data_IF_010758960093
#
_entry.id   IF_010758960093
#
_cell.length_a   1.000
_cell.length_b   1.000
_cell.length_c   1.000
_cell.angle_alpha   90.00
_cell.angle_beta   90.00
_cell.angle_gamma   90.00
#
_symmetry.space_group_name_H-M   'P 1'
#
loop_
_entity.id
_entity.type
_entity.pdbx_description
1 polymer ?
#
# COMPACT_ATOMS: atom_id res chain seq x y z
N UNK A 1 41.25 3.63 -10.13
CA UNK A 1 42.71 2.96 -10.34
C UNK A 1 43.12 2.53 -9.32
N UNK A 2 43.40 1.04 -9.00
CA UNK A 2 44.24 0.46 -8.18
C UNK A 2 45.93 0.41 -8.56
N UNK A 3 47.07 0.30 -8.55
CA UNK A 3 48.05 0.10 -8.50
C UNK A 3 48.86 -0.29 -7.55
N UNK A 4 49.47 -1.89 -7.86
CA UNK A 4 49.85 -2.92 -6.92
C UNK A 4 50.79 -4.64 -7.79
N UNK A 5 52.00 -4.49 -6.84
CA UNK A 5 52.98 -5.90 -6.59
C UNK A 5 52.40 -6.30 -5.77
N UNK A 6 51.94 -8.07 -5.72
CA UNK A 6 51.22 -8.45 -7.09
C UNK A 6 50.37 -8.23 -7.79
N UNK A 7 49.92 -8.03 -8.92
CA UNK A 7 48.58 -7.70 -9.51
C UNK A 7 47.70 -8.16 -8.76
N UNK A 8 46.32 -6.90 -8.26
CA UNK A 8 45.36 -7.28 -7.85
C UNK A 8 44.70 -8.22 -8.60
N UNK A 9 43.60 -8.96 -7.76
CA UNK A 9 42.22 -9.39 -8.39
C UNK A 9 41.22 -8.41 -8.21
N UNK A 10 40.16 -8.68 -9.01
CA UNK A 10 39.16 -7.55 -8.82
C UNK A 10 38.09 -9.39 -8.84
N UNK A 11 36.87 -8.65 -8.11
CA UNK A 11 35.51 -9.82 -7.45
C UNK A 11 34.63 -8.83 -7.13
N UNK A 12 33.55 -10.00 -7.58
CA UNK A 12 32.45 -8.84 -7.48
C UNK A 12 31.83 -9.60 -6.29
N UNK A 13 30.92 -8.80 -5.12
CA UNK A 13 30.59 -9.48 -4.33
C UNK A 13 28.93 -8.80 -4.45
N UNK A 14 27.64 -9.62 -3.99
CA UNK A 14 26.33 -9.31 -3.63
C UNK A 14 25.85 -9.43 -2.35
N UNK A 15 25.42 -8.42 -1.38
CA UNK A 15 25.37 -8.75 -0.25
C UNK A 15 26.44 -9.25 0.47
N UNK A 16 27.56 -8.98 0.39
CA UNK A 16 28.90 -9.88 0.61
C UNK A 16 29.55 -10.88 0.40
N UNK A 17 27.86 -11.47 -0.30
CA UNK A 17 28.83 -13.09 -1.15
C UNK A 17 29.49 -13.09 -2.29
N UNK A 18 30.62 -13.41 -2.27
CA UNK A 18 31.00 -13.72 -3.47
C UNK A 18 29.94 -14.31 -4.60
N UNK A 19 30.18 -13.47 -5.84
CA UNK A 19 29.17 -14.08 -6.84
C UNK A 19 29.73 -14.28 -8.51
N UNK A 20 31.18 -13.71 -8.14
CA UNK A 20 31.61 -13.43 -9.74
C UNK A 20 33.24 -13.31 -9.20
N UNK A 21 34.15 -14.03 -9.62
CA UNK A 21 35.84 -13.66 -9.74
C UNK A 21 36.45 -13.53 -11.13
N UNK A 22 35.40 -13.84 -12.17
CA UNK A 22 36.48 -14.02 -13.35
C UNK A 22 36.67 -12.61 -14.12
N UNK A 23 37.94 -12.00 -14.33
CA UNK A 23 38.66 -10.66 -14.46
C UNK A 23 39.22 -10.53 -15.69
N UNK A 24 39.26 -9.62 -16.75
CA UNK A 24 39.93 -9.50 -17.95
C UNK A 24 41.16 -9.26 -17.80
N UNK A 25 42.21 -9.07 -18.28
CA UNK A 25 43.31 -8.55 -18.57
C UNK A 25 43.56 -8.15 -20.20
N UNK A 26 42.95 -6.55 -20.21
CA UNK A 26 43.06 -5.54 -21.16
C UNK A 26 44.13 -5.53 -21.68
N UNK A 27 44.44 -5.06 -23.26
CA UNK A 27 46.23 -5.29 -23.73
C UNK A 27 47.09 -3.57 -22.93
N UNK A 28 46.60 -3.39 -21.82
CA UNK A 28 47.44 -2.76 -21.10
C UNK A 28 47.41 -3.19 -19.43
N UNK A 29 48.48 -1.98 -18.52
CA UNK A 29 47.88 -2.25 -17.24
C UNK A 29 46.55 -2.15 -16.21
N UNK A 30 45.36 -2.85 -16.97
CA UNK A 30 44.07 -2.14 -16.82
C UNK A 30 43.23 -3.70 -16.42
N UNK A 31 43.22 -4.15 -14.85
CA UNK A 31 41.74 -5.44 -14.76
C UNK A 31 40.66 -4.76 -14.45
N UNK A 32 39.88 -5.60 -15.27
CA UNK A 32 38.22 -4.85 -15.22
C UNK A 32 37.63 -6.49 -15.09
N UNK A 33 36.20 -6.34 -14.36
CA UNK A 33 36.10 -7.38 -14.06
C UNK A 33 34.49 -6.84 -14.58
N UNK A 34 33.69 -7.47 -15.30
CA UNK A 34 31.91 -6.75 -15.48
C UNK A 34 31.34 -7.79 -15.53
N UNK A 35 30.04 -7.51 -14.28
CA UNK A 35 29.43 -8.96 -13.44
C UNK A 35 27.72 -8.36 -14.93
N UNK A 36 27.62 -9.35 -15.01
CA UNK A 36 26.44 -9.56 -15.66
C UNK A 36 25.40 -10.00 -14.93
N UNK A 37 24.50 -9.16 -14.72
CA UNK A 37 23.19 -9.36 -14.06
C UNK A 37 21.46 -9.79 -14.78
N UNK A 38 21.33 -10.54 -15.56
CA UNK A 38 20.77 -10.50 -16.65
C UNK A 38 19.18 -10.43 -16.35
N UNK A 39 18.89 -10.82 -15.19
CA UNK A 39 17.29 -10.53 -14.39
C UNK A 39 17.28 -10.35 -13.47
N UNK A 40 17.06 -8.80 -13.28
CA UNK A 40 17.02 -8.30 -12.14
C UNK A 40 15.65 -7.88 -11.51
N UNK A 41 15.49 -8.95 -10.43
CA UNK A 41 13.95 -9.31 -9.68
C UNK A 41 13.88 -8.07 -8.43
N UNK A 42 12.34 -8.78 -7.87
CA UNK A 42 12.16 -8.09 -6.76
C UNK A 42 13.01 -8.17 -5.54
N UNK A 43 13.44 -9.51 -5.68
CA UNK A 43 14.27 -10.13 -4.35
C UNK A 43 15.99 -9.43 -4.23
N UNK A 44 16.10 -8.38 -5.99
CA UNK A 44 17.54 -7.93 -5.82
C UNK A 44 17.24 -6.46 -5.09
N UNK A 45 16.21 -5.72 -5.04
CA UNK A 45 15.90 -4.97 -3.89
C UNK A 45 16.82 -4.22 -3.45
N UNK A 46 17.42 -3.39 -2.83
CA UNK A 46 18.05 -2.93 -1.43
C UNK A 46 19.69 -4.01 -1.77
N UNK A 47 19.88 -4.82 -2.81
CA UNK A 47 21.01 -5.74 -2.93
C UNK A 47 22.01 -4.78 -3.30
N UNK A 48 23.38 -4.62 -2.46
CA UNK A 48 24.53 -4.62 -2.54
C UNK A 48 25.45 -4.96 -3.24
N UNK A 49 25.63 -4.06 -4.36
CA UNK A 49 26.76 -4.93 -5.37
C UNK A 49 27.84 -4.21 -5.30
N UNK A 50 28.83 -4.91 -5.04
CA UNK A 50 30.46 -4.76 -4.88
C UNK A 50 31.42 -4.85 -5.16
N UNK A 51 32.03 -4.10 -6.31
CA UNK A 51 33.35 -4.26 -6.90
C UNK A 51 34.34 -4.22 -5.57
N UNK A 52 35.23 -5.39 -5.74
CA UNK A 52 36.02 -5.24 -4.83
C UNK A 52 37.55 -5.96 -5.18
N UNK A 53 38.46 -5.02 -4.73
CA UNK A 53 40.25 -4.91 -5.55
C UNK A 53 41.12 -5.56 -4.53
N UNK A 54 41.82 -6.62 -4.90
CA UNK A 54 42.64 -7.45 -3.48
C UNK A 54 43.98 -7.29 -4.06
N UNK A 55 44.95 -6.80 -3.79
CA UNK A 55 46.46 -7.00 -4.10
C UNK A 55 47.43 -8.24 -2.58
N UNK A 56 47.48 -8.37 -1.39
CA UNK A 56 47.43 -9.15 -0.65
C UNK A 56 46.88 -8.92 0.43
N UNK A 57 46.87 -10.56 1.25
CA UNK A 57 46.27 -10.15 2.38
C UNK A 57 46.76 -9.82 4.07
N UNK A 58 47.72 -9.08 3.22
CA UNK A 58 48.00 -7.55 4.28
C UNK A 58 47.78 -6.77 4.42
N UNK A 59 46.43 -6.46 3.15
CA UNK A 59 46.55 -4.78 2.65
C UNK A 59 44.64 -5.22 3.01
N UNK A 60 43.96 -4.35 3.84
CA UNK A 60 42.72 -3.77 3.70
C UNK A 60 42.34 -3.98 2.00
N UNK A 61 41.31 -4.93 1.33
CA UNK A 61 40.49 -4.52 -0.16
C UNK A 61 40.41 -2.77 -0.41
N UNK A 62 40.27 -2.85 -1.41
CA UNK A 62 39.79 -1.66 -1.71
C UNK A 62 38.30 -1.73 -2.59
N UNK A 63 37.02 -1.39 -1.71
CA UNK A 63 35.70 -1.46 -2.34
C UNK A 63 34.51 -0.32 -2.66
N UNK A 64 34.13 -0.78 -4.11
CA UNK A 64 33.31 0.38 -4.08
C UNK A 64 32.09 -0.02 -4.21
N UNK A 65 30.80 0.20 -3.80
CA UNK A 65 29.28 -0.27 -3.80
C UNK A 65 28.27 0.61 -4.65
N UNK A 66 27.17 -0.22 -4.82
CA UNK A 66 26.32 0.26 -5.51
C UNK A 66 25.23 -0.13 -5.00
N UNK A 67 24.03 0.51 -4.24
CA UNK A 67 22.58 0.25 -3.85
C UNK A 67 21.94 -0.50 -5.19
N UNK A 68 21.17 -1.27 -5.36
CA UNK A 68 20.31 -1.02 -6.41
C UNK A 68 18.82 -0.71 -5.82
N UNK A 69 18.20 0.35 -5.79
CA UNK A 69 16.79 0.85 -5.89
C UNK A 69 16.07 0.42 -7.39
N UNK A 70 14.96 -0.69 -7.15
CA UNK A 70 14.25 -0.67 -8.06
C UNK A 70 12.59 -0.09 -8.11
N UNK A 71 12.49 0.44 -9.02
CA UNK A 71 10.93 0.95 -9.61
C UNK A 71 10.35 -0.24 -9.99
N UNK A 72 9.01 -0.94 -9.00
CA UNK A 72 8.14 -2.12 -8.83
C UNK A 72 6.93 -1.63 -9.05
N UNK A 73 6.23 -2.09 -9.95
CA UNK A 73 4.34 -1.74 -9.87
C UNK A 73 3.84 -2.94 -8.92
N UNK A 74 3.13 -2.30 -9.01
CA UNK A 74 1.70 -3.20 -7.53
C UNK A 74 1.93 -4.30 -8.14
N UNK A 75 1.51 -5.45 -6.94
CA UNK A 75 1.50 -6.43 -6.86
C UNK A 75 -0.29 -6.86 -7.04
N UNK A 76 -0.70 -6.05 -5.51
CA UNK A 76 -2.05 -6.45 -5.63
C UNK A 76 -2.86 -4.96 -5.75
N UNK A 77 -3.92 -5.13 -6.23
CA UNK A 77 -5.24 -3.77 -5.83
C UNK A 77 -6.47 -4.78 -5.84
N UNK A 78 -6.95 -4.42 -4.28
CA UNK A 78 -8.21 -4.76 -3.59
C UNK A 78 -9.31 -3.99 -3.16
N UNK A 79 -10.53 -3.66 -3.10
CA UNK A 79 -11.33 -2.97 -2.82
C UNK A 79 -12.17 -3.67 -1.75
N UNK A 80 -12.07 -3.29 -0.67
CA UNK A 80 -12.04 -4.38 0.81
C UNK A 80 -13.59 -4.29 1.42
N UNK A 81 -14.49 -3.32 1.05
CA UNK A 81 -16.04 -3.13 1.26
C UNK A 81 -16.89 -3.28 0.09
N UNK A 82 -17.88 -4.09 -0.58
CA UNK A 82 -18.52 -3.71 -1.08
C UNK A 82 -19.70 -4.06 -0.84
N UNK A 83 -20.40 -3.00 -0.84
CA UNK A 83 -21.99 -3.26 -0.43
C UNK A 83 -22.99 -3.73 -1.76
N UNK A 84 -23.89 -3.99 -1.17
CA UNK A 84 -24.99 -4.93 -2.23
C UNK A 84 -26.29 -5.44 -1.80
N UNK A 85 -27.19 -4.81 -2.03
CA UNK A 85 -27.80 -3.91 -3.15
C UNK A 85 -27.42 -2.33 -2.70
N UNK A 86 -26.82 -1.53 -2.79
CA UNK A 86 -26.91 -0.07 -3.17
C UNK A 86 -28.52 0.85 -3.11
N UNK A 87 -28.66 1.82 -2.23
CA UNK A 87 -29.52 2.67 -2.30
C UNK A 87 -29.73 3.93 -3.12
N UNK A 88 -30.32 4.13 -3.70
CA UNK A 88 -30.12 5.33 -4.82
C UNK A 88 -30.07 6.59 -3.57
N UNK A 89 -29.58 7.91 -3.95
CA UNK A 89 -29.03 8.65 -2.98
C UNK A 89 -28.76 8.63 -1.76
N UNK A 90 -28.09 7.28 -1.38
CA UNK A 90 -27.69 7.46 0.17
C UNK A 90 -26.18 7.27 -0.51
N UNK A 91 -25.39 7.66 0.70
CA UNK A 91 -24.00 8.35 1.02
C UNK A 91 -23.48 6.97 0.84
N UNK A 92 -21.78 6.22 0.49
CA UNK A 92 -20.89 5.16 1.01
C UNK A 92 -19.87 5.19 0.80
N UNK A 93 -19.33 4.40 1.51
CA UNK A 93 -17.79 4.53 1.70
C UNK A 93 -17.62 3.23 1.63
N UNK A 94 -16.07 3.44 0.79
CA UNK A 94 -15.45 1.97 0.14
C UNK A 94 -14.14 2.43 0.13
N UNK A 95 -13.18 1.40 0.57
CA UNK A 95 -11.85 1.58 0.83
C UNK A 95 -11.16 0.50 -0.40
N UNK A 96 -9.71 1.30 -0.38
CA UNK A 96 -9.39 0.18 -1.91
C UNK A 96 -7.45 0.63 -1.02
N UNK A 97 -6.95 -1.34 -1.23
CA UNK A 97 -5.74 -1.18 -0.70
C UNK A 97 -5.05 -1.97 -1.92
N UNK A 98 -3.62 -1.19 -1.79
CA UNK A 98 -2.70 -2.02 -3.49
C UNK A 98 -1.33 -2.35 -1.78
N UNK A 99 -0.73 -3.21 -2.37
CA UNK A 99 0.61 -3.46 -1.90
C UNK A 99 1.74 -3.98 -3.26
N UNK A 100 2.91 -3.62 -2.13
CA UNK A 100 4.02 -4.34 -2.96
C UNK A 100 4.72 -3.55 -4.34
N UNK A 101 4.12 -2.29 -4.47
CA UNK A 101 4.57 -1.09 -5.56
C UNK A 101 5.92 -0.13 -4.46
N UNK A 102 6.84 -0.23 -5.86
CA UNK A 102 8.14 0.86 -5.13
C UNK A 102 8.11 1.80 -6.08
N UNK A 103 8.39 3.40 -6.17
CA UNK A 103 7.69 3.98 -4.71
C UNK A 103 6.20 3.35 -4.91
N UNK A 104 5.33 3.68 -3.24
CA UNK A 104 3.78 4.07 -3.30
C UNK A 104 3.24 3.82 -3.97
N UNK A 105 1.47 3.25 -4.64
CA UNK A 105 1.39 3.50 -5.77
C UNK A 105 0.04 4.58 -5.39
N UNK A 106 -0.01 5.41 -6.47
CA UNK A 106 -1.10 5.93 -6.53
C UNK A 106 -2.78 5.76 -6.44
N UNK A 107 -3.46 5.87 -6.10
CA UNK A 107 -4.70 5.12 -6.39
C UNK A 107 -5.66 6.01 -6.82
N UNK A 108 -6.40 5.70 -7.61
CA UNK A 108 -7.68 7.00 -8.54
C UNK A 108 -8.61 6.07 -8.94
N UNK A 109 -9.32 6.91 -8.65
CA UNK A 109 -11.17 5.92 -8.75
C UNK A 109 -11.53 6.11 -9.80
N UNK A 110 -12.88 5.17 -10.24
CA UNK A 110 -13.34 5.47 -11.81
C UNK A 110 -15.09 4.99 -11.41
N UNK A 111 -15.71 5.66 -11.26
CA UNK A 111 -16.92 4.76 -11.85
C UNK A 111 -17.49 4.30 -13.43
N UNK A 112 -17.95 3.86 -13.65
CA UNK A 112 -17.89 3.45 -15.14
C UNK A 112 -16.37 3.26 -16.07
N UNK A 113 -16.87 4.52 -16.71
CA UNK A 113 -15.62 4.97 -17.82
C UNK A 113 -14.79 6.66 -16.76
N UNK A 114 -15.78 7.42 -16.06
CA UNK A 114 -15.51 8.56 -15.66
C UNK A 114 -14.62 7.88 -14.25
N UNK A 115 -13.04 8.72 -14.35
CA UNK A 115 -12.60 9.14 -12.96
C UNK A 115 -13.21 10.19 -12.24
N UNK A 116 -13.46 9.40 -10.95
CA UNK A 116 -13.98 10.14 -9.44
C UNK A 116 -12.74 11.69 -9.27
N UNK A 117 -13.24 12.58 -9.31
CA UNK A 117 -12.20 13.43 -8.12
C UNK A 117 -12.04 13.48 -7.38
N UNK A 118 -10.46 13.38 -6.16
CA UNK A 118 -10.93 13.37 -4.95
C UNK A 118 -11.21 14.76 -4.67
N UNK A 119 -12.58 13.78 -3.38
CA UNK A 119 -13.36 15.31 -2.61
C UNK A 119 -12.28 14.82 -1.36
N UNK A 120 -11.31 16.62 -1.40
CA UNK A 120 -10.80 17.28 -0.45
C UNK A 120 -12.54 17.35 0.41
N UNK A 121 -12.16 16.25 1.73
CA UNK A 121 -13.58 16.60 2.31
C UNK A 121 -12.43 17.54 3.58
N UNK A 122 -13.28 18.71 3.41
CA UNK A 122 -12.96 20.04 4.14
C UNK A 122 -13.29 19.56 5.36
N UNK A 123 -12.59 19.67 6.71
CA UNK A 123 -12.22 19.75 7.81
C UNK A 123 -13.52 18.79 9.04
N UNK A 124 -12.83 18.30 9.95
CA UNK A 124 -13.29 17.84 10.59
C UNK A 124 -13.83 16.45 10.50
N UNK A 125 -12.29 15.61 11.15
CA UNK A 125 -12.18 14.63 11.44
C UNK A 125 -11.64 14.98 13.03
N UNK A 126 -12.97 15.59 14.08
CA UNK A 126 -13.10 15.55 15.38
C UNK A 126 -13.03 14.27 16.08
N UNK A 127 -11.99 14.04 17.08
CA UNK A 127 -11.48 12.94 17.85
C UNK A 127 -12.80 12.48 18.48
N UNK A 128 -13.08 11.26 17.63
CA UNK A 128 -13.97 9.88 17.94
C UNK A 128 -13.57 8.76 17.26
N UNK A 129 -12.40 8.42 17.63
CA UNK A 129 -12.31 6.73 17.34
C UNK A 129 -10.91 6.69 15.94
N UNK A 130 -9.68 7.73 16.58
CA UNK A 130 -8.39 6.79 15.69
C UNK A 130 -8.01 5.76 17.08
N UNK A 131 -8.88 4.93 17.06
CA UNK A 131 -8.15 3.44 17.35
C UNK A 131 -8.37 2.85 16.10
N UNK A 132 -6.84 2.60 15.74
CA UNK A 132 -6.36 1.92 14.59
C UNK A 132 -7.63 0.67 14.62
N UNK A 133 -7.34 0.19 13.30
CA UNK A 133 -7.58 -1.01 12.71
C UNK A 133 -6.45 -1.68 12.23
N UNK A 134 -6.09 -2.23 14.24
CA UNK A 134 -5.09 -3.21 13.82
C UNK A 134 -5.88 -3.94 15.30
N UNK A 135 -5.73 -5.25 14.69
CA UNK A 135 -6.30 -5.94 16.13
C UNK A 135 -5.15 -6.49 17.10
N UNK A 136 -4.52 -5.74 17.40
CA UNK A 136 -3.24 -5.85 18.52
C UNK A 136 -3.23 -5.23 19.28
N UNK A 137 -4.41 -4.14 19.64
CA UNK A 137 -4.58 -4.02 21.47
C UNK A 137 -4.82 -4.44 22.39
N UNK A 138 -3.84 -4.67 23.43
CA UNK A 138 -4.00 -5.62 24.74
C UNK A 138 -3.94 -4.70 26.19
N UNK A 139 -5.51 -4.37 26.35
CA UNK A 139 -5.31 -3.69 27.50
C UNK A 139 -5.29 -4.60 28.97
N UNK A 140 -4.61 -3.72 29.49
CA UNK A 140 -4.33 -4.87 30.87
C UNK A 140 -4.69 -3.74 32.59
N UNK A 141 -6.14 -4.27 33.23
CA UNK A 141 -6.43 -3.78 33.97
C UNK A 141 -5.53 -4.14 35.20
N UNK A 142 -4.45 -2.85 35.79
CA UNK A 142 -3.98 -2.41 37.34
C UNK A 142 -4.91 -2.63 38.50
N UNK A 143 -4.63 -3.68 39.41
CA UNK A 143 -5.63 -3.56 40.31
C UNK A 143 -4.79 -3.01 41.53
N UNK A 144 -4.77 -1.68 41.25
CA UNK A 144 -4.63 -0.91 42.67
C UNK A 144 -5.39 -0.64 43.50
N UNK A 145 -5.60 -1.64 44.65
CA UNK A 145 -6.34 -1.58 45.69
C UNK A 145 -6.59 0.15 46.45
N UNK A 146 -6.22 1.46 45.83
CA UNK A 146 -6.71 2.34 46.47
C UNK A 146 -6.98 3.60 45.30
N UNK A 147 -7.85 3.44 44.39
CA UNK A 147 -8.67 4.78 43.82
C UNK A 147 -9.53 4.61 43.80
N UNK A 148 -10.98 5.57 44.22
CA UNK A 148 -12.14 6.06 44.03
C UNK A 148 -12.42 6.01 43.01
N UNK A 149 -13.49 5.01 42.51
CA UNK A 149 -14.24 4.89 40.96
C UNK A 149 -13.89 5.69 40.45
N UNK A 150 -13.02 5.20 39.07
CA UNK A 150 -13.01 6.13 37.78
C UNK A 150 -11.68 4.76 37.04
N UNK A 151 -12.31 3.72 36.40
CA UNK A 151 -11.21 2.72 35.52
C UNK A 151 -10.81 3.70 34.45
N UNK A 152 -9.48 3.76 35.04
CA UNK A 152 -8.68 4.27 33.64
C UNK A 152 -7.93 2.85 32.87
N UNK A 153 -8.52 2.61 31.78
CA UNK A 153 -7.34 1.15 30.82
C UNK A 153 -6.74 2.09 29.98
N UNK A 154 -5.36 1.54 30.81
CA UNK A 154 -4.04 1.85 30.68
C UNK A 154 -3.78 1.10 29.09
N UNK A 155 -4.39 1.06 27.87
CA UNK A 155 -3.78 0.27 26.59
C UNK A 155 -2.32 0.69 26.07
N UNK A 156 -1.57 -0.43 26.37
CA UNK A 156 -0.36 -0.23 25.59
C UNK A 156 -0.66 -0.82 24.26
N UNK A 157 0.59 0.32 23.06
CA UNK A 157 0.55 -0.45 21.87
C UNK A 157 1.71 -1.70 22.11
N UNK A 158 1.66 -2.72 21.92
CA UNK A 158 2.50 -4.08 21.58
C UNK A 158 3.89 -3.53 21.08
N UNK A 159 5.31 -3.42 21.64
CA UNK A 159 6.25 -2.99 21.37
C UNK A 159 7.06 -3.83 20.02
N UNK A 160 6.44 -5.01 20.11
CA UNK A 160 6.94 -6.07 18.87
C UNK A 160 6.70 -6.45 17.55
N UNK A 161 5.60 -5.51 16.91
CA UNK A 161 5.02 -6.17 15.56
C UNK A 161 4.71 -5.50 14.50
N UNK A 162 5.00 -3.99 14.35
CA UNK A 162 4.75 -3.21 13.65
C UNK A 162 5.07 -2.05 12.90
N UNK A 163 7.06 -2.62 12.96
CA UNK A 163 7.76 -1.69 11.51
C UNK A 163 8.67 -2.59 10.82
N UNK A 164 7.88 -3.67 10.67
CA UNK A 164 8.76 -4.57 9.63
C UNK A 164 7.74 -5.29 8.63
N UNK A 165 6.26 -5.12 8.61
CA UNK A 165 5.23 -6.00 7.93
C UNK A 165 4.42 -5.46 7.77
N UNK A 166 3.90 -4.26 6.94
CA UNK A 166 3.32 -3.40 6.47
C UNK A 166 4.18 -2.85 5.31
N UNK A 167 4.11 -3.74 4.08
CA UNK A 167 4.90 -4.47 2.93
C UNK A 167 4.29 -2.95 2.01
N UNK A 168 4.89 -1.72 2.08
CA UNK A 168 4.98 -0.67 0.97
C UNK A 168 2.57 -0.65 0.79
N UNK A 169 2.17 -0.70 1.89
CA UNK A 169 0.66 -0.87 1.44
C UNK A 169 0.11 0.49 1.20
N UNK A 170 -0.68 1.02 0.38
CA UNK A 170 -1.30 2.02 -0.14
C UNK A 170 -3.03 1.92 -0.13
N UNK A 171 -3.73 2.92 0.75
CA UNK A 171 -5.06 3.12 0.91
C UNK A 171 -5.71 3.98 0.74
N UNK A 172 -6.65 4.20 0.00
CA UNK A 172 -7.16 4.58 0.06
C UNK A 172 -8.95 5.02 -0.33
N UNK A 173 -10.02 5.60 0.62
CA UNK A 173 -11.07 5.92 0.18
C UNK A 173 -11.51 6.36 -0.18
N UNK A 174 -13.29 6.14 -0.76
CA UNK A 174 -14.02 6.44 -1.58
C UNK A 174 -15.47 7.18 -0.93
N UNK A 175 -15.85 7.97 -1.14
CA UNK A 175 -17.21 8.26 -0.71
C UNK A 175 -17.82 8.86 -1.70
N UNK A 176 -19.04 8.12 -1.77
CA UNK A 176 -20.16 8.43 -3.23
C UNK A 176 -21.45 8.17 -3.09
N UNK A 177 -21.98 9.02 -4.35
CA UNK A 177 -23.68 8.88 -3.68
C UNK A 177 -23.91 8.32 -5.17
N UNK A 178 -24.25 7.08 -5.44
CA UNK A 178 -25.19 6.42 -6.42
C UNK A 178 -26.42 6.63 -6.83
N UNK A 179 -26.59 7.15 -7.82
CA UNK A 179 -28.03 7.49 -8.50
C UNK A 179 -28.50 6.37 -9.21
N UNK A 180 -29.98 6.24 -9.40
CA UNK A 180 -30.24 5.11 -10.30
C UNK A 180 -29.97 4.90 -11.81
N UNK A 181 -29.46 5.41 -12.10
CA UNK A 181 -28.84 5.69 -13.73
C UNK A 181 -27.12 4.78 -13.53
N UNK A 182 -26.73 5.16 -12.70
CA UNK A 182 -25.22 4.30 -11.87
C UNK A 182 -25.64 2.13 -12.04
N UNK A 183 -27.05 2.26 -12.07
CA UNK A 183 -26.82 0.76 -11.99
C UNK A 183 -26.09 -0.42 -13.01
N UNK A 184 -25.64 -1.06 -12.87
CA UNK A 184 -24.91 -1.88 -13.43
C UNK A 184 -23.38 -0.99 -13.76
N UNK A 185 -23.11 -0.35 -13.38
CA UNK A 185 -21.99 0.15 -13.46
C UNK A 185 -20.77 -0.31 -12.72
N UNK A 186 -19.48 0.15 -13.08
CA UNK A 186 -18.57 -0.76 -12.04
C UNK A 186 -17.70 0.65 -11.08
N UNK A 187 -18.02 0.81 -9.97
CA UNK A 187 -16.68 1.11 -9.08
C UNK A 187 -15.26 0.64 -9.59
N UNK A 188 -14.17 1.13 -9.76
CA UNK A 188 -12.70 0.55 -9.91
C UNK A 188 -11.70 1.53 -9.17
N UNK A 189 -10.80 1.20 -8.28
CA UNK A 189 -9.98 1.43 -8.16
C UNK A 189 -8.63 0.93 -9.16
N UNK A 190 -7.80 2.02 -9.46
CA UNK A 190 -6.71 1.84 -9.96
C UNK A 190 -5.63 1.98 -9.37
N UNK A 191 -4.54 1.14 -9.38
CA UNK A 191 -3.34 1.68 -7.86
C UNK A 191 -2.02 1.82 -9.21
N UNK A 192 -1.34 2.77 -9.54
CA UNK A 192 -0.58 2.75 -10.14
C UNK A 192 1.00 3.33 -9.23
N UNK A 193 2.14 2.82 -10.22
CA UNK A 193 3.40 3.04 -9.76
C UNK A 193 3.62 4.53 -10.71
N UNK A 194 4.10 5.76 -10.37
CA UNK A 194 4.09 6.81 -11.38
C UNK A 194 5.46 6.69 -11.56
N UNK A 195 6.52 6.12 -11.57
CA UNK A 195 7.50 6.04 -12.26
C UNK A 195 7.80 4.95 -13.22
N UNK A 196 6.59 4.29 -13.35
CA UNK A 196 6.97 2.70 -14.80
C UNK A 196 5.66 2.78 -15.37
N UNK A 197 5.07 3.24 -16.71
CA UNK A 197 4.73 3.20 -17.94
C UNK A 197 3.65 1.71 -17.93
N UNK A 198 2.42 2.10 -17.60
CA UNK A 198 1.48 0.96 -17.73
C UNK A 198 1.88 -0.07 -16.72
N UNK A 199 2.58 0.53 -15.27
CA UNK A 199 2.34 0.10 -14.39
C UNK A 199 1.60 0.04 -13.41
N UNK A 200 0.35 -0.43 -13.38
CA UNK A 200 -1.06 -0.36 -12.53
C UNK A 200 -1.27 -2.05 -12.30
N UNK A 201 -2.52 -1.93 -11.81
CA UNK A 201 -3.56 -2.98 -11.21
C UNK A 201 -4.40 -2.42 -11.22
N UNK A 202 -6.18 -3.37 -11.16
CA UNK A 202 -7.11 -2.65 -11.51
C UNK A 202 -8.19 -3.61 -10.24
N UNK A 203 -8.73 -3.33 -9.42
CA UNK A 203 -9.82 -3.78 -8.82
C UNK A 203 -11.25 -2.98 -9.37
N UNK A 204 -12.31 -3.79 -9.56
CA UNK A 204 -13.26 -3.38 -10.26
C UNK A 204 -14.79 -4.23 -9.22
N UNK A 205 -15.58 -3.22 -9.19
CA UNK A 205 -16.89 -4.28 -8.40
C UNK A 205 -18.37 -3.46 -9.27
N UNK A 206 -18.59 -4.24 -9.70
CA UNK A 206 -20.08 -4.12 -10.15
C UNK A 206 -21.45 -3.58 -9.17
N UNK A 207 -22.09 -2.33 -9.46
CA UNK A 207 -22.64 -2.15 -8.14
C UNK A 207 -24.12 -1.96 -8.72
N UNK A 208 -25.01 -2.84 -8.03
CA UNK A 208 -26.41 -2.49 -8.17
C UNK A 208 -27.39 -1.82 -7.52
N UNK A 209 -28.14 -1.26 -8.31
CA UNK A 209 -28.77 0.42 -7.60
C UNK A 209 -29.98 0.33 -7.69
N UNK A 210 -30.68 -0.06 -6.15
CA UNK A 210 -32.25 -0.02 -6.19
C UNK A 210 -33.04 1.28 -6.04
N UNK A 211 -34.03 1.41 -6.23
CA UNK A 211 -34.57 2.92 -5.65
C UNK A 211 -34.86 2.58 -4.24
N UNK A 212 -34.73 3.85 -3.68
CA UNK A 212 -35.20 4.10 -2.30
C UNK A 212 -36.78 3.46 -1.56
N UNK A 213 -37.15 3.12 -1.49
CA UNK A 213 -38.54 2.46 -0.75
C UNK A 213 -39.01 4.13 -0.18
N UNK A 214 -39.50 4.76 -0.85
CA UNK A 214 -40.70 5.85 -0.33
C UNK A 214 -42.12 5.27 0.47
N UNK A 215 -41.98 5.23 1.79
CA UNK A 215 -43.18 4.16 2.90
C UNK A 215 -44.37 5.02 2.16
N UNK A 216 -44.88 5.37 1.68
CA UNK A 216 -46.19 6.65 1.12
C UNK A 216 -47.49 5.77 2.28
N UNK A 217 -47.67 6.19 3.17
CA UNK A 217 -48.61 6.27 3.83
C UNK A 217 -50.03 6.68 3.52
N UNK A 218 -51.10 5.69 3.45
CA UNK A 218 -52.24 6.60 2.73
C UNK A 218 -53.02 6.84 4.08
N UNK A 219 -53.57 8.14 4.89
CA UNK A 219 -54.34 7.89 5.64
C UNK A 219 -55.91 7.88 4.83
N UNK A 220 -56.62 6.41 4.86
CA UNK A 220 -57.78 6.55 5.18
C UNK A 220 -59.03 7.30 6.15
N UNK A 221 -59.48 8.36 6.00
CA UNK A 221 -60.03 8.99 7.05
C UNK A 221 -61.62 8.62 6.44
N UNK A 222 -61.94 7.36 7.42
CA UNK A 222 -63.60 6.99 7.41
C UNK A 222 -64.60 7.86 7.03
N UNK A 223 -65.81 7.89 6.00
CA UNK A 223 -66.74 8.83 5.83
C UNK A 223 -67.55 8.49 6.69
N UNK A 224 -67.63 8.89 7.87
CA UNK A 224 -68.86 8.00 9.13
C UNK A 224 -68.13 8.79 10.32
N UNK A 225 -68.61 9.90 11.07
CA UNK A 225 -69.26 10.47 11.66
C UNK A 225 -70.02 12.56 11.08
N UNK A 226 -71.22 12.06 11.79
CA UNK A 226 -71.48 13.82 11.91
C UNK A 226 -72.63 14.03 10.64
N UNK A 227 -73.81 13.65 10.71
CA UNK A 227 -74.82 13.79 11.29
C UNK A 227 -75.94 14.61 11.24
N UNK A 228 -76.59 14.39 11.28
CA UNK A 228 -78.48 15.44 10.90
C UNK A 228 -79.82 14.29 11.48
N UNK A 229 -80.90 15.18 12.04
CA UNK A 229 -80.91 16.34 11.99
C UNK A 229 -80.99 16.89 13.45
#
# INVERSE_FOLDING_TARGET
MIAGKPEPSVRWLVNGVQVDEEYEHNAGDVIENRLMWPAVGRQDLNSVFSCQAINTLLTEPKETSLVLDLHLKPLTARILTKVSPLIADQRYEVSCESAGSRPPAVITWYKGKRQLRKVKVEGDFLLVGAISKHPYNYCHSQHQTNIPFGQVETCYQSPELLEETRENVTVSDLSFIPGTEDDGKSITCRAENPNITHGYLEASWKIDVGGGLVSMQSTASNPGDYGFP
#
